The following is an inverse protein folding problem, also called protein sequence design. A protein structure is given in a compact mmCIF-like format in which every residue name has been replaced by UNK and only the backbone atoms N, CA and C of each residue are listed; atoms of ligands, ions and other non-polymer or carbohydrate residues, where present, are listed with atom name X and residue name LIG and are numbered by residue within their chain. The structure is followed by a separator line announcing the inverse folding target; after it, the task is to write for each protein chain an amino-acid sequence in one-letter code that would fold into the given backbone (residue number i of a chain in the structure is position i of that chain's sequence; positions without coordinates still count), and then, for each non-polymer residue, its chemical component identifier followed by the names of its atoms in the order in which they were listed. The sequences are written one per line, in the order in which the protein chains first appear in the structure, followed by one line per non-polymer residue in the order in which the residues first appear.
data_IF_500396664105
#
_entry.id   IF_500396664105
#
_cell.length_a   1.000
_cell.length_b   1.000
_cell.length_c   1.000
_cell.angle_alpha   90.00
_cell.angle_beta   90.00
_cell.angle_gamma   90.00
#
_symmetry.space_group_name_H-M   'P 1'
#
loop_
_entity.id
_entity.type
_entity.pdbx_description
1 polymer ?
#
# COMPACT_ATOMS: atom_id res chain seq x y z
N UNK A 1 23.11 -22.33 -10.70
CA UNK A 1 23.88 -21.25 -10.31
C UNK A 1 24.67 -21.65 -9.58
N UNK A 2 25.93 -21.01 -9.91
CA UNK A 2 27.06 -20.72 -9.07
C UNK A 2 27.29 -19.58 -8.18
N UNK A 3 27.43 -19.80 -6.63
CA UNK A 3 27.22 -18.26 -6.49
C UNK A 3 28.92 -17.92 -6.71
N UNK A 4 29.07 -16.50 -6.49
CA UNK A 4 30.52 -15.91 -6.75
C UNK A 4 31.21 -16.67 -5.30
N UNK A 5 32.81 -17.05 -5.77
CA UNK A 5 33.07 -17.87 -4.41
C UNK A 5 34.39 -16.55 -3.31
N UNK A 6 34.08 -15.57 -3.38
CA UNK A 6 34.29 -14.82 -2.68
C UNK A 6 33.45 -14.89 -1.64
N UNK A 7 34.84 -14.29 0.09
CA UNK A 7 34.45 -14.21 0.86
C UNK A 7 32.91 -12.99 1.43
N UNK A 8 33.01 -11.86 0.80
CA UNK A 8 32.41 -10.83 0.90
C UNK A 8 31.25 -10.95 0.45
N UNK A 9 31.39 -11.64 -0.99
CA UNK A 9 29.95 -11.52 -1.88
C UNK A 9 29.27 -12.74 -1.87
N UNK A 10 29.53 -13.77 -0.91
CA UNK A 10 28.84 -14.48 -0.35
C UNK A 10 28.18 -14.16 0.71
N UNK A 11 29.08 -13.28 1.42
CA UNK A 11 28.35 -13.02 2.66
C UNK A 11 26.86 -11.90 2.44
N UNK A 12 26.77 -11.15 1.31
CA UNK A 12 25.90 -10.31 0.54
C UNK A 12 24.99 -10.82 0.21
N UNK A 13 25.27 -12.38 -0.61
CA UNK A 13 23.82 -12.87 -0.71
C UNK A 13 23.36 -13.50 0.02
N UNK A 14 24.35 -13.98 1.09
CA UNK A 14 23.06 -14.79 2.29
C UNK A 14 22.72 -13.48 2.76
N UNK A 15 23.07 -12.62 3.24
CA UNK A 15 22.10 -11.07 3.73
C UNK A 15 21.12 -10.97 2.60
N UNK A 16 20.89 -10.57 1.53
CA UNK A 16 20.31 -10.64 0.76
C UNK A 16 18.90 -11.23 0.28
N UNK A 17 19.63 -13.17 0.55
CA UNK A 17 18.30 -13.85 0.96
C UNK A 17 17.65 -14.00 2.25
N UNK A 18 18.45 -13.21 3.17
CA UNK A 18 17.90 -13.50 4.50
C UNK A 18 16.44 -12.54 4.29
N UNK A 19 17.31 -11.36 4.33
CA UNK A 19 15.79 -10.17 3.66
C UNK A 19 14.79 -10.54 2.80
N UNK A 20 15.48 -11.47 1.63
CA UNK A 20 14.14 -11.54 0.69
C UNK A 20 12.91 -12.19 1.47
N UNK A 21 13.59 -13.76 2.17
CA UNK A 21 12.72 -14.28 2.76
C UNK A 21 11.86 -14.01 3.61
N UNK A 22 12.45 -12.85 5.11
CA UNK A 22 11.75 -12.20 5.62
C UNK A 22 10.71 -11.51 5.19
N UNK A 23 11.04 -10.84 4.27
CA UNK A 23 9.83 -9.87 3.49
C UNK A 23 8.67 -11.37 3.08
N UNK A 24 9.06 -11.75 2.14
CA UNK A 24 8.11 -12.64 1.93
C UNK A 24 7.22 -13.65 2.84
N UNK A 25 7.67 -14.10 4.14
CA UNK A 25 6.97 -14.69 5.18
C UNK A 25 6.15 -13.15 5.86
N UNK A 26 6.47 -12.06 5.23
CA UNK A 26 6.54 -10.92 6.24
C UNK A 26 4.40 -10.47 5.23
N UNK A 27 4.78 -10.94 3.96
CA UNK A 27 4.19 -10.40 2.92
C UNK A 27 2.85 -11.66 3.26
N UNK A 28 3.27 -12.62 3.62
CA UNK A 28 2.12 -13.98 3.30
C UNK A 28 1.50 -14.04 4.75
N UNK A 29 2.50 -13.79 6.09
CA UNK A 29 1.80 -13.60 7.12
C UNK A 29 0.51 -12.41 7.16
N UNK A 30 0.40 -11.12 6.35
CA UNK A 30 -0.35 -10.09 6.18
C UNK A 30 -1.62 -10.58 5.68
N UNK A 31 -1.52 -11.39 4.79
CA UNK A 31 -2.58 -12.10 4.10
C UNK A 31 -3.52 -12.86 4.67
N UNK A 32 -2.80 -13.94 5.47
CA UNK A 32 -3.22 -14.76 5.93
C UNK A 32 -3.61 -13.94 7.58
N UNK A 33 -3.33 -13.36 8.17
CA UNK A 33 -3.40 -12.61 9.78
C UNK A 33 -4.08 -11.39 9.59
N UNK A 34 -3.49 -10.87 8.83
CA UNK A 34 -4.46 -9.46 8.34
C UNK A 34 -5.70 -9.61 8.21
N UNK A 35 -5.95 -10.42 7.31
CA UNK A 35 -6.82 -10.47 6.78
C UNK A 35 -7.92 -10.79 7.80
N UNK A 36 -7.83 -11.93 8.62
CA UNK A 36 -8.77 -12.03 9.63
C UNK A 36 -8.98 -10.90 10.68
N UNK A 37 -7.75 -10.02 10.87
CA UNK A 37 -7.83 -9.13 12.15
C UNK A 37 -8.82 -7.82 11.05
N UNK A 38 -8.99 -7.78 10.09
CA UNK A 38 -9.98 -6.38 9.15
C UNK A 38 -11.15 -6.47 8.96
N UNK A 39 -11.29 -8.49 8.80
CA UNK A 39 -12.43 -8.82 8.13
C UNK A 39 -13.68 -8.68 9.15
N UNK A 40 -13.62 -8.40 10.50
CA UNK A 40 -14.40 -8.08 11.42
C UNK A 40 -14.88 -7.10 11.28
N UNK A 41 -14.21 -5.84 10.48
CA UNK A 41 -14.80 -4.47 10.35
C UNK A 41 -15.16 -4.38 8.96
N UNK A 42 -15.28 -5.62 7.83
CA UNK A 42 -16.01 -5.54 6.46
C UNK A 42 -15.05 -4.82 5.51
N UNK A 43 -13.99 -5.02 5.85
CA UNK A 43 -12.58 -4.48 5.32
C UNK A 43 -11.69 -5.69 5.03
N UNK A 44 -10.95 -5.35 3.10
CA UNK A 44 -10.32 -6.12 3.13
C UNK A 44 -8.76 -5.64 3.75
N UNK A 45 -7.59 -6.20 3.33
CA UNK A 45 -6.22 -5.71 3.74
C UNK A 45 -5.85 -4.38 3.03
N UNK A 46 -6.40 -4.71 1.72
CA UNK A 46 -6.40 -3.76 0.37
C UNK A 46 -7.04 -1.75 1.26
N UNK A 47 -8.32 -2.24 1.70
CA UNK A 47 -9.08 -1.24 1.68
C UNK A 47 -8.37 -0.50 2.97
N UNK A 48 -7.81 -1.31 4.32
CA UNK A 48 -7.44 -1.02 5.38
C UNK A 48 -5.91 -0.23 5.25
N UNK A 49 -4.67 -0.91 3.97
CA UNK A 49 -3.77 -0.09 3.51
C UNK A 49 -4.58 1.33 3.30
N UNK A 50 -5.25 1.35 2.47
CA UNK A 50 -5.68 2.68 1.92
C UNK A 50 -6.46 3.96 3.34
N UNK A 51 -7.43 3.43 3.85
CA UNK A 51 -7.60 3.95 5.22
C UNK A 51 -6.28 4.01 6.20
N UNK A 52 -5.56 3.73 6.07
CA UNK A 52 -4.15 3.82 7.05
C UNK A 52 -2.67 5.26 6.27
N UNK A 53 -3.11 4.46 4.95
CA UNK A 53 -2.41 6.00 4.33
C UNK A 53 -2.93 7.14 4.25
N UNK A 54 -4.19 7.28 4.44
CA UNK A 54 -4.72 8.42 4.21
C UNK A 54 -4.83 9.24 5.60
N UNK A 55 -4.73 8.50 6.95
CA UNK A 55 -4.90 8.46 8.06
C UNK A 55 -3.61 9.22 8.57
N UNK A 56 -2.70 9.24 8.24
CA UNK A 56 -1.30 10.04 8.58
C UNK A 56 -1.31 10.87 8.35
N UNK A 57 -0.88 11.75 9.15
CA UNK A 57 -0.88 13.65 9.35
C UNK A 57 -0.61 14.10 7.75
N UNK A 58 0.78 13.82 7.45
CA UNK A 58 0.52 14.25 5.88
C UNK A 58 -0.69 14.21 5.11
N UNK A 59 -1.22 13.55 5.12
CA UNK A 59 -2.48 12.88 4.17
C UNK A 59 -3.93 13.43 4.89
N UNK A 60 -3.35 14.32 5.54
CA UNK A 60 -5.05 15.28 6.39
C UNK A 60 -5.65 16.32 5.08
N UNK A 61 -5.22 17.04 3.71
CA UNK A 61 -5.53 17.35 3.27
C UNK A 61 -6.19 16.37 1.90
N UNK A 62 -5.42 15.49 1.91
CA UNK A 62 -5.87 14.20 0.87
C UNK A 62 -4.41 13.99 -0.18
N UNK A 63 -4.56 13.02 -0.90
CA UNK A 63 -3.57 12.09 -1.59
C UNK A 63 -4.09 12.43 -2.73
N UNK A 64 -3.43 12.84 -3.97
CA UNK A 64 -3.78 12.48 -5.37
C UNK A 64 -3.44 11.01 -5.52
N UNK A 65 -4.50 10.18 -6.21
CA UNK A 65 -4.51 8.70 -6.74
C UNK A 65 -3.18 8.34 -7.15
N UNK A 66 -2.26 9.08 -8.10
CA UNK A 66 -1.09 8.89 -8.14
C UNK A 66 0.14 8.88 -7.15
N UNK A 67 0.28 10.01 -6.65
CA UNK A 67 1.01 10.37 -5.45
C UNK A 67 -0.07 8.89 -3.90
N UNK A 68 -0.97 8.41 -3.84
CA UNK A 68 -1.74 7.33 -2.95
C UNK A 68 -1.01 5.74 -3.58
N UNK A 69 -1.05 5.61 -5.16
CA UNK A 69 -0.41 4.59 -5.61
C UNK A 69 0.97 4.63 -5.46
N UNK A 70 1.96 5.27 -5.67
CA UNK A 70 3.37 5.33 -5.32
C UNK A 70 3.51 5.32 -3.54
N UNK A 71 2.94 5.64 -2.82
CA UNK A 71 2.96 5.37 -1.69
C UNK A 71 2.82 3.90 -0.95
N UNK A 72 1.60 3.60 -1.37
CA UNK A 72 1.81 2.20 -1.63
C UNK A 72 2.39 1.08 -2.71
N UNK A 73 2.70 1.72 -3.14
CA UNK A 73 3.70 0.74 -4.18
C UNK A 73 2.72 -0.15 -5.00
N UNK A 74 1.62 0.38 -5.54
CA UNK A 74 0.54 -0.61 -6.74
C UNK A 74 0.67 0.33 -7.34
N UNK A 75 0.17 -0.66 -8.89
CA UNK A 75 -0.84 0.73 -9.77
C UNK A 75 -1.21 1.26 -9.87
N UNK A 76 -1.46 2.41 -10.67
CA UNK A 76 -2.52 3.68 -10.38
C UNK A 76 -3.80 3.29 -11.09
N UNK A 77 -3.61 2.78 -11.78
CA UNK A 77 -5.41 1.54 -12.60
C UNK A 77 -5.63 0.96 -11.44
N UNK A 78 -5.32 0.05 -10.99
CA UNK A 78 -5.72 -0.93 -9.72
C UNK A 78 -6.17 -0.03 -8.46
N UNK A 79 -5.32 0.97 -7.90
CA UNK A 79 -5.92 2.29 -7.16
C UNK A 79 -7.37 2.50 -7.08
N UNK A 80 -6.98 3.11 -8.71
CA UNK A 80 -8.42 3.93 -8.79
C UNK A 80 -9.88 3.21 -9.06
N UNK A 81 -9.76 2.06 -8.94
CA UNK A 81 -10.44 1.22 -9.66
C UNK A 81 -11.02 0.78 -7.69
N UNK A 82 -9.88 0.59 -6.91
CA UNK A 82 -10.43 0.25 -5.63
C UNK A 82 -11.02 1.48 -4.80
N UNK A 83 -10.29 2.64 -5.28
CA UNK A 83 -11.05 4.00 -4.14
C UNK A 83 -12.61 4.38 -4.63
N UNK A 84 -12.54 3.99 -6.76
CA UNK A 84 -13.73 4.18 -6.58
C UNK A 84 -14.81 3.50 -6.10
N UNK A 85 -14.54 2.26 -5.71
CA UNK A 85 -15.29 1.50 -4.66
C UNK A 85 -15.63 1.63 -3.40
N UNK A 86 -14.42 2.29 -3.18
CA UNK A 86 -14.37 2.70 -1.46
C UNK A 86 -15.41 4.10 -1.37
N UNK A 87 -15.13 5.01 -2.47
CA UNK A 87 -15.92 5.91 -2.33
C UNK A 87 -17.64 5.89 -2.06
N UNK A 88 -18.05 4.61 -3.29
CA UNK A 88 -19.09 4.36 -3.69
C UNK A 88 -19.83 3.59 -1.93
N UNK A 89 -19.34 2.78 -0.94
CA UNK A 89 -19.44 2.33 0.17
C UNK A 89 -19.20 3.12 1.25
N UNK A 90 -18.97 4.18 0.87
CA UNK A 90 -18.98 5.27 2.18
C UNK A 90 -17.46 5.38 2.86
N UNK A 91 -16.43 4.60 2.89
CA UNK A 91 -15.26 4.69 3.35
C UNK A 91 -14.18 5.88 3.09
N UNK A 92 -14.24 6.39 2.02
CA UNK A 92 -13.69 7.48 1.58
C UNK A 92 -14.15 8.66 0.81
N UNK A 93 -13.84 10.29 0.69
CA UNK A 93 -14.26 10.73 -0.46
C UNK A 93 -13.16 11.55 -1.27
N UNK A 94 -13.72 11.74 -2.61
CA UNK A 94 -13.04 12.35 -3.56
C UNK A 94 -13.36 13.81 -3.30
N UNK A 95 -12.19 14.61 -3.38
CA UNK A 95 -12.73 16.03 -3.30
C UNK A 95 -11.82 17.01 -4.54
N UNK A 96 -12.18 18.05 -4.98
CA UNK A 96 -11.28 18.81 -6.13
C UNK A 96 -9.86 19.28 -5.30
N UNK A 97 -9.09 19.37 -6.26
CA UNK A 97 -7.68 19.71 -5.47
C UNK A 97 -7.64 21.07 -5.84
N UNK A 98 -7.69 21.96 -4.23
CA UNK A 98 -7.39 23.62 -4.83
C UNK A 98 -6.54 23.82 -5.86
N UNK A 99 -5.42 22.93 -6.15
CA UNK A 99 -4.26 23.60 -6.58
C UNK A 99 -4.46 23.02 -8.03
N UNK A 100 -5.25 22.17 -8.40
CA UNK A 100 -5.66 21.73 -10.12
C UNK A 100 -6.53 21.56 -10.10
N UNK A 101 -7.68 21.72 -10.91
CA UNK A 101 -8.62 21.76 -10.99
C UNK A 101 -9.23 20.02 -11.85
N UNK A 102 -7.90 19.87 -12.64
CA UNK A 102 -8.24 18.66 -13.14
C UNK A 102 -8.07 17.23 -12.18
N UNK A 103 -7.74 17.80 -11.28
CA UNK A 103 -7.40 16.69 -10.10
C UNK A 103 -8.07 16.64 -9.27
N UNK A 104 -8.60 15.01 -8.54
CA UNK A 104 -9.39 14.92 -7.42
C UNK A 104 -8.65 14.30 -6.44
N UNK A 105 -8.92 15.04 -5.22
CA UNK A 105 -7.59 14.34 -3.73
C UNK A 105 -8.77 13.41 -2.93
N UNK A 106 -7.81 12.50 -2.73
CA UNK A 106 -8.56 11.03 -1.77
C UNK A 106 -8.64 11.48 -0.49
N UNK A 107 -9.42 11.59 0.41
CA UNK A 107 -9.22 11.72 1.81
C UNK A 107 -10.19 10.64 2.50
N UNK A 108 -9.78 10.79 4.05
CA UNK A 108 -11.18 10.41 4.98
C UNK A 108 -11.96 11.30 5.03
N UNK A 109 -13.29 10.65 5.88
CA UNK A 109 -13.88 11.70 6.72
C UNK A 109 -13.50 12.06 7.80
#
# INVERSE_FOLDING_TARGET
MEFPNKNGEVAQLELANRIFFRLYQCANMLHKTGSRAVEQLGLTTQQWAVLGALSRPEAERGMGVGELARYLMVSRQNLSGLVGRMERDGHLELVADPEDRRSRLVRTF
#
